data_IF_537231027219
#
_entry.id   IF_537231027219
#
_cell.length_a   1.000
_cell.length_b   1.000
_cell.length_c   1.000
_cell.angle_alpha   90.00
_cell.angle_beta   90.00
_cell.angle_gamma   90.00
#
_symmetry.space_group_name_H-M   'P 1'
#
loop_
_entity.id
_entity.type
_entity.pdbx_description
1 polymer ?
#
# COMPACT_ATOMS: atom_id res chain seq x y z
N UNK A 1 -8.76 -0.26 -6.15
CA UNK A 1 -8.94 0.55 -5.89
C UNK A 1 -8.09 1.61 -5.12
N UNK A 2 -7.79 3.40 -5.27
CA UNK A 2 -6.68 3.95 -4.62
C UNK A 2 -7.82 4.09 -3.49
N UNK A 3 -6.69 4.04 -2.37
CA UNK A 3 -7.70 4.56 -0.94
C UNK A 3 -6.62 5.09 0.16
N UNK A 4 -7.38 6.21 0.85
CA UNK A 4 -6.65 6.48 1.88
C UNK A 4 -6.55 5.30 3.26
N UNK A 5 -5.22 5.18 3.82
CA UNK A 5 -4.72 4.32 4.71
C UNK A 5 -3.84 5.08 5.52
N UNK A 6 -3.88 5.04 6.80
CA UNK A 6 -2.34 4.70 7.66
C UNK A 6 -1.64 4.56 7.75
N UNK A 7 -0.46 4.74 7.53
CA UNK A 7 0.89 4.68 7.35
C UNK A 7 1.31 3.63 8.51
N UNK A 8 2.07 2.10 8.18
CA UNK A 8 2.52 1.43 9.20
C UNK A 8 3.48 1.53 10.25
N UNK A 9 4.53 2.16 9.71
CA UNK A 9 5.62 2.84 10.36
C UNK A 9 5.50 4.23 11.10
N UNK A 10 4.38 5.46 10.53
CA UNK A 10 4.94 6.63 11.25
C UNK A 10 3.31 6.81 11.41
N UNK A 11 2.30 6.06 11.21
CA UNK A 11 0.88 6.21 11.72
C UNK A 11 -0.17 7.41 10.69
N UNK A 12 0.77 8.45 10.01
CA UNK A 12 -0.15 9.53 9.49
C UNK A 12 -0.68 8.91 8.03
N UNK A 13 -1.78 9.59 7.88
CA UNK A 13 -2.44 8.93 6.67
C UNK A 13 -1.78 9.27 5.26
N UNK A 14 -1.75 8.14 4.15
CA UNK A 14 -0.86 8.25 3.40
C UNK A 14 -2.09 7.52 2.22
N UNK A 15 -1.29 6.85 0.75
CA UNK A 15 -2.36 6.01 0.01
C UNK A 15 -1.53 4.83 -0.25
N UNK A 16 -2.33 3.78 -0.71
CA UNK A 16 -2.24 2.70 -1.18
C UNK A 16 -3.28 2.35 -2.59
N UNK A 17 -2.40 1.79 -3.82
CA UNK A 17 -2.84 2.04 -5.19
C UNK A 17 -1.77 2.31 -5.91
N UNK A 18 -2.21 2.86 -7.33
CA UNK A 18 -1.25 2.84 -8.40
C UNK A 18 -0.37 4.14 -8.54
N UNK A 19 -0.67 5.17 -6.80
CA UNK A 19 -0.03 5.95 -7.50
C UNK A 19 -0.29 7.38 -8.01
N UNK A 20 -1.32 6.46 -9.00
CA UNK A 20 -1.56 8.05 -9.89
C UNK A 20 -2.74 8.85 -9.08
N UNK A 21 -3.46 8.07 -8.26
CA UNK A 21 -4.57 8.84 -8.05
C UNK A 21 -4.33 8.94 -6.00
N UNK A 22 -3.26 9.63 -5.70
CA UNK A 22 -2.30 9.77 -4.65
C UNK A 22 -2.92 10.82 -4.35
N UNK A 23 -3.36 11.91 -5.17
CA UNK A 23 -3.60 13.13 -4.79
C UNK A 23 -5.45 13.44 -3.81
N UNK A 24 -6.11 12.72 -5.05
CA UNK A 24 -7.37 12.31 -4.48
C UNK A 24 -7.96 11.39 -3.54
N UNK A 25 -6.88 10.31 -3.29
CA UNK A 25 -6.79 9.52 -2.20
C UNK A 25 -6.26 10.30 -0.69
N UNK A 26 -5.55 11.13 -0.76
CA UNK A 26 -5.09 12.26 0.26
C UNK A 26 -5.58 13.72 -0.03
N UNK A 27 -7.28 13.68 -0.56
CA UNK A 27 -8.14 14.86 -0.22
C UNK A 27 -8.74 15.21 0.69
N UNK A 28 -8.21 16.00 1.32
CA UNK A 28 -9.20 16.63 2.23
C UNK A 28 -8.02 16.67 3.72
N UNK A 29 -6.34 15.85 3.53
CA UNK A 29 -5.38 15.48 4.46
C UNK A 29 -4.53 16.72 4.12
N UNK A 30 -4.14 17.73 5.24
CA UNK A 30 -3.33 18.77 4.86
C UNK A 30 -1.83 18.18 5.08
N UNK A 31 -0.98 18.79 4.27
CA UNK A 31 0.54 18.27 3.82
C UNK A 31 1.25 17.89 5.31
N UNK A 32 1.22 18.33 5.95
CA UNK A 32 1.82 18.34 7.54
C UNK A 32 1.04 17.01 8.44
N UNK A 33 0.08 16.71 7.57
CA UNK A 33 -0.68 15.60 8.34
C UNK A 33 -0.43 14.85 7.44
N UNK A 34 0.26 14.14 6.60
CA UNK A 34 0.47 13.21 5.67
C UNK A 34 1.84 12.46 6.28
N UNK A 35 1.76 11.45 5.80
CA UNK A 35 3.49 10.45 5.71
C UNK A 35 4.48 11.07 4.80
N UNK A 36 5.55 11.65 5.78
CA UNK A 36 6.73 12.18 4.75
C UNK A 36 7.14 11.57 3.98
N UNK A 37 6.71 10.52 3.05
CA UNK A 37 6.93 9.62 2.05
C UNK A 37 6.02 9.78 1.03
N UNK A 38 4.52 10.82 1.49
CA UNK A 38 3.63 10.87 0.50
C UNK A 38 3.04 10.96 -0.90
N UNK A 39 4.55 11.80 -1.14
CA UNK A 39 4.61 12.56 -2.68
C UNK A 39 5.62 11.09 -2.83
N UNK A 40 6.44 10.81 -2.64
CA UNK A 40 7.56 9.43 -3.31
C UNK A 40 6.23 8.53 -4.06
N UNK A 41 6.24 7.87 -5.40
CA UNK A 41 5.56 6.88 -5.94
C UNK A 41 5.55 5.73 -5.52
N UNK A 42 6.47 5.37 -4.70
CA UNK A 42 6.70 4.36 -3.55
C UNK A 42 5.63 3.98 -1.82
N UNK A 43 5.08 5.68 -1.65
CA UNK A 43 4.19 5.65 -0.75
C UNK A 43 5.29 5.53 0.74
N UNK A 44 3.90 5.33 1.46
CA UNK A 44 4.56 4.44 2.86
C UNK A 44 4.57 3.05 3.22
N UNK A 45 3.84 2.68 1.97
CA UNK A 45 3.59 1.35 1.78
C UNK A 45 4.79 0.53 0.88
N UNK A 46 5.74 0.45 1.63
CA UNK A 46 7.50 -0.34 0.66
C UNK A 46 6.42 -1.58 0.31
N UNK A 47 7.14 -2.55 -0.05
CA UNK A 47 6.83 -3.81 -1.06
C UNK A 47 5.57 -4.93 -0.55
N UNK A 48 5.40 -4.84 0.61
CA UNK A 48 5.30 -5.79 1.79
C UNK A 48 3.50 -6.33 1.35
N UNK A 49 3.00 -5.18 0.63
CA UNK A 49 1.40 -6.03 0.28
C UNK A 49 1.93 -6.91 -1.01
N UNK A 50 2.59 -6.33 -1.69
CA UNK A 50 2.63 -7.64 -3.14
C UNK A 50 3.54 -8.91 -2.46
N UNK A 51 4.55 -9.03 -1.87
CA UNK A 51 4.66 -9.95 -0.63
C UNK A 51 3.68 -11.07 -0.13
N UNK A 52 3.11 -10.13 0.90
CA UNK A 52 1.81 -11.03 0.50
C UNK A 52 1.21 -11.72 -0.50
N UNK A 53 0.93 -11.12 -1.74
CA UNK A 53 0.24 -11.74 -2.88
C UNK A 53 1.05 -12.56 -3.33
N UNK A 54 2.25 -12.94 -3.67
CA UNK A 54 3.11 -13.37 -4.02
C UNK A 54 3.25 -14.93 -3.23
N UNK A 55 3.39 -14.94 -1.87
CA UNK A 55 3.36 -15.88 -0.66
C UNK A 55 2.02 -16.27 -0.75
N UNK A 56 0.82 -16.03 -0.77
CA UNK A 56 -0.46 -16.35 -0.92
C UNK A 56 -1.09 -17.33 -2.00
N UNK A 57 -0.14 -16.72 -3.51
CA UNK A 57 -0.04 -17.47 -4.67
C UNK A 57 0.81 -19.10 -4.66
N UNK A 58 2.37 -18.80 -4.11
CA UNK A 58 2.91 -20.33 -3.74
C UNK A 58 2.25 -21.12 -2.90
N UNK A 59 1.62 -20.80 -1.77
CA UNK A 59 0.91 -21.65 -1.12
C UNK A 59 -0.28 -22.06 -1.85
N UNK A 60 -0.73 -21.33 -3.10
CA UNK A 60 -1.93 -22.27 -3.73
C UNK A 60 -1.35 -23.22 -4.69
N UNK A 61 0.19 -22.64 -5.29
CA UNK A 61 0.84 -23.71 -6.15
C UNK A 61 1.31 -25.50 -5.02
N UNK A 62 1.35 -25.17 -4.08
CA UNK A 62 1.91 -26.28 -3.09
C UNK A 62 0.52 -26.81 -2.89
N UNK A 63 -0.49 -26.52 -3.00
CA UNK A 63 -1.64 -27.34 -2.45
C UNK A 63 -1.92 -28.09 -3.77
N UNK A 64 -1.58 -27.52 -5.03
CA UNK A 64 -2.00 -27.87 -6.42
C UNK A 64 -1.24 -29.39 -6.66
N UNK A 65 -0.03 -28.64 -6.36
CA UNK A 65 0.94 -30.14 -6.09
C UNK A 65 1.15 -31.48 -5.35
N UNK A 66 0.77 -31.02 -4.07
CA UNK A 66 0.16 -32.15 -3.03
C UNK A 66 -1.52 -33.23 -3.34
N UNK A 67 -2.13 -32.72 -4.35
CA UNK A 67 -3.04 -33.18 -4.70
C UNK A 67 -2.69 -34.23 -6.29
#
# INVERSE_FOLDING_TARGET
MCQQVACSKCGKPTWSGCGFHKEQALAGVSKENRCPAWNSWWGCKGPQQQQQQHQQQQQQQQQQEKK
#
